data_IF_947205540808
#
_entry.id   IF_947205540808
#
_cell.length_a   1.000
_cell.length_b   1.000
_cell.length_c   1.000
_cell.angle_alpha   90.00
_cell.angle_beta   90.00
_cell.angle_gamma   90.00
#
_symmetry.space_group_name_H-M   'P 1'
#
loop_
_entity.id
_entity.type
_entity.pdbx_description
1 polymer ?
#
# COMPACT_ATOMS: atom_id res chain seq x y z
N UNK A 1 40.99 9.00 -50.54
CA UNK A 1 41.20 7.56 -49.56
C UNK A 1 39.66 8.05 -48.65
N UNK A 2 38.76 7.07 -49.97
CA UNK A 2 37.43 7.05 -49.54
C UNK A 2 37.05 6.09 -48.48
N UNK A 3 36.85 6.08 -47.33
CA UNK A 3 35.68 5.09 -46.27
C UNK A 3 35.18 4.26 -46.87
N UNK A 4 35.17 3.05 -46.73
CA UNK A 4 33.75 2.50 -47.14
C UNK A 4 32.92 2.43 -46.18
N UNK A 5 31.32 2.78 -47.20
CA UNK A 5 29.95 2.93 -46.66
C UNK A 5 29.84 1.52 -45.82
N UNK A 6 29.46 1.35 -43.89
CA UNK A 6 29.29 0.21 -43.75
C UNK A 6 27.82 -0.11 -44.52
N UNK A 7 27.86 -0.75 -45.08
CA UNK A 7 26.75 -1.61 -45.66
C UNK A 7 25.58 -1.77 -44.68
N UNK A 8 24.17 -0.93 -44.38
CA UNK A 8 23.92 -1.32 -43.30
C UNK A 8 23.26 -2.85 -42.87
N UNK A 9 23.17 -3.15 -41.52
CA UNK A 9 22.73 -4.71 -40.76
C UNK A 9 21.64 -5.05 -41.75
N UNK A 10 21.25 -6.07 -42.34
CA UNK A 10 20.26 -6.70 -42.28
C UNK A 10 19.09 -6.73 -41.21
N UNK A 11 17.69 -6.61 -41.66
CA UNK A 11 16.77 -6.55 -40.65
C UNK A 11 17.39 -7.83 -39.94
N UNK A 12 17.03 -9.16 -40.45
CA UNK A 12 17.67 -10.26 -39.38
C UNK A 12 19.19 -10.08 -38.03
N UNK A 13 20.02 -9.16 -38.95
CA UNK A 13 20.80 -8.85 -38.07
C UNK A 13 21.08 -8.13 -36.91
N UNK A 14 20.33 -6.88 -37.56
CA UNK A 14 19.51 -5.84 -36.64
C UNK A 14 18.93 -6.29 -35.36
N UNK A 15 18.11 -6.97 -35.81
CA UNK A 15 17.22 -7.73 -34.93
C UNK A 15 18.03 -8.62 -33.44
N UNK A 16 18.87 -9.33 -34.22
CA UNK A 16 19.40 -10.22 -33.59
C UNK A 16 20.38 -9.56 -32.70
N UNK A 17 20.79 -8.34 -33.02
CA UNK A 17 21.92 -7.30 -32.24
C UNK A 17 21.04 -6.63 -31.13
N UNK A 18 19.26 -6.15 -31.57
CA UNK A 18 18.71 -5.34 -30.58
C UNK A 18 18.59 -6.46 -29.38
N UNK A 19 17.95 -7.96 -30.05
CA UNK A 19 17.66 -8.69 -29.06
C UNK A 19 19.22 -9.38 -28.02
N UNK A 20 20.26 -8.81 -28.09
CA UNK A 20 21.31 -9.30 -27.45
C UNK A 20 21.95 -8.38 -26.74
N UNK A 21 21.68 -7.10 -26.91
CA UNK A 21 21.71 -5.67 -26.41
C UNK A 21 21.20 -5.62 -25.19
N UNK A 22 19.21 -5.79 -25.70
CA UNK A 22 18.40 -6.16 -24.66
C UNK A 22 18.74 -7.28 -23.37
N UNK A 23 19.34 -8.20 -23.70
CA UNK A 23 19.28 -9.19 -22.75
C UNK A 23 20.60 -8.62 -22.09
N UNK A 24 21.86 -7.73 -22.03
CA UNK A 24 23.31 -7.47 -21.74
C UNK A 24 22.41 -6.42 -20.33
N UNK A 25 21.57 -5.49 -21.46
CA UNK A 25 21.11 -3.98 -20.66
C UNK A 25 19.88 -4.23 -19.41
N UNK A 26 19.69 -5.52 -19.62
CA UNK A 26 18.43 -6.04 -19.14
C UNK A 26 17.36 -5.45 -19.70
N UNK A 27 16.58 -5.14 -20.89
CA UNK A 27 15.46 -4.05 -21.15
C UNK A 27 14.48 -5.13 -21.84
N UNK A 28 13.84 -6.20 -21.10
CA UNK A 28 13.14 -7.63 -21.34
C UNK A 28 11.71 -6.70 -22.12
N UNK A 29 11.03 -5.60 -21.17
CA UNK A 29 9.85 -5.36 -22.48
C UNK A 29 10.18 -4.87 -23.92
N UNK A 30 11.34 -3.86 -24.13
CA UNK A 30 12.07 -3.24 -25.49
C UNK A 30 11.88 -4.93 -26.04
N UNK A 31 12.86 -5.62 -25.40
CA UNK A 31 13.08 -7.05 -26.00
C UNK A 31 11.80 -7.92 -26.54
N UNK A 32 11.03 -7.62 -26.12
CA UNK A 32 9.46 -8.56 -26.55
C UNK A 32 8.76 -7.55 -27.19
N UNK A 33 8.75 -6.13 -27.22
CA UNK A 33 7.77 -5.33 -28.09
C UNK A 33 8.40 -5.01 -29.12
N UNK A 34 10.09 -4.83 -29.40
CA UNK A 34 10.12 -3.83 -30.56
C UNK A 34 10.10 -3.80 -31.73
N UNK A 35 10.01 -5.53 -32.17
CA UNK A 35 9.35 -5.78 -33.67
C UNK A 35 7.67 -4.97 -33.86
N UNK A 36 6.84 -5.49 -33.09
CA UNK A 36 5.44 -4.96 -32.67
C UNK A 36 5.51 -3.14 -33.22
N UNK A 37 6.52 -2.71 -32.25
CA UNK A 37 6.33 -1.35 -31.98
C UNK A 37 6.81 -0.39 -33.29
N UNK A 38 8.07 -1.29 -34.22
CA UNK A 38 8.85 -1.02 -35.16
C UNK A 38 7.91 -1.04 -36.58
N UNK A 39 7.05 -1.89 -36.33
CA UNK A 39 5.78 -2.79 -37.53
C UNK A 39 4.58 -1.54 -37.69
N UNK A 40 4.60 -0.82 -36.49
CA UNK A 40 3.62 0.08 -36.06
C UNK A 40 3.86 1.71 -36.31
N UNK A 41 5.54 1.72 -36.03
CA UNK A 41 5.88 3.30 -36.70
C UNK A 41 6.34 2.91 -37.85
N UNK A 42 6.38 2.50 -38.34
CA UNK A 42 6.26 2.13 -40.35
C UNK A 42 4.89 2.57 -41.14
N UNK A 43 3.91 1.95 -40.27
CA UNK A 43 2.46 1.76 -40.72
C UNK A 43 1.99 3.74 -40.38
N UNK A 44 2.14 4.55 -39.35
CA UNK A 44 1.83 5.22 -38.33
C UNK A 44 3.07 6.62 -38.87
N UNK A 45 4.05 5.99 -39.89
CA UNK A 45 5.10 7.33 -40.82
C UNK A 45 5.43 7.50 -39.17
N UNK A 46 6.13 7.03 -38.15
CA UNK A 46 6.28 8.02 -36.98
C UNK A 46 7.75 8.07 -37.24
N UNK A 47 8.17 9.62 -36.65
CA UNK A 47 9.86 9.81 -36.95
C UNK A 47 10.54 8.92 -36.03
N UNK A 48 11.68 8.45 -36.24
CA UNK A 48 12.89 7.32 -35.54
C UNK A 48 12.91 8.21 -33.98
N UNK A 49 12.77 9.56 -33.61
CA UNK A 49 12.81 9.98 -32.07
C UNK A 49 11.72 9.24 -31.60
N UNK A 50 10.32 9.62 -32.53
CA UNK A 50 9.01 9.23 -31.82
C UNK A 50 9.23 7.34 -31.49
N UNK A 51 9.81 7.13 -32.19
CA UNK A 51 9.96 5.31 -32.07
C UNK A 51 10.38 4.75 -30.82
N UNK A 52 11.92 5.84 -30.93
CA UNK A 52 13.07 5.24 -29.89
C UNK A 52 12.25 5.89 -28.30
N UNK A 53 11.66 6.67 -28.37
CA UNK A 53 10.88 7.38 -27.19
C UNK A 53 9.67 5.92 -26.79
N UNK A 54 8.70 6.02 -27.59
CA UNK A 54 7.49 4.66 -27.05
C UNK A 54 8.54 3.52 -26.76
N UNK A 55 9.53 2.66 -27.44
CA UNK A 55 10.45 1.95 -26.56
C UNK A 55 10.74 2.15 -25.53
N UNK A 56 11.53 3.41 -25.20
CA UNK A 56 11.77 3.67 -23.69
C UNK A 56 10.88 3.46 -22.89
N UNK A 57 9.80 4.42 -23.22
CA UNK A 57 8.89 4.72 -22.11
C UNK A 57 7.86 3.26 -22.21
N UNK A 58 7.66 2.27 -22.78
CA UNK A 58 6.99 0.82 -22.62
C UNK A 58 8.08 0.31 -21.39
N UNK A 59 9.38 0.24 -21.84
CA UNK A 59 10.48 -0.20 -20.47
C UNK A 59 10.47 0.65 -18.81
N UNK A 60 9.92 1.57 -19.35
CA UNK A 60 10.15 2.74 -17.94
C UNK A 60 8.60 2.25 -17.28
N UNK A 61 7.84 1.99 -17.93
CA UNK A 61 5.82 1.69 -17.46
C UNK A 61 6.13 0.73 -16.98
N UNK A 62 6.88 -0.31 -17.71
CA UNK A 62 6.77 -1.92 -17.10
C UNK A 62 7.83 -2.00 -16.13
N UNK A 63 8.97 -1.04 -15.54
CA UNK A 63 9.74 -1.30 -14.73
C UNK A 63 8.82 -0.97 -13.61
N UNK A 64 8.16 0.52 -13.73
CA UNK A 64 7.40 0.98 -12.92
C UNK A 64 6.38 0.22 -12.20
N UNK A 65 5.58 -1.03 -12.99
CA UNK A 65 4.78 -1.19 -12.90
C UNK A 65 5.07 -2.62 -11.65
N UNK A 66 5.94 -2.91 -12.48
CA UNK A 66 6.54 -4.07 -11.43
C UNK A 66 7.15 -3.56 -10.10
N UNK A 67 7.75 -2.75 -10.26
CA UNK A 67 8.34 -1.87 -8.77
C UNK A 67 6.65 -2.08 -7.79
N UNK A 68 5.82 -1.52 -8.50
CA UNK A 68 4.63 -1.06 -7.62
C UNK A 68 3.91 -2.36 -7.32
N UNK A 69 3.77 -3.64 -8.19
CA UNK A 69 3.48 -4.74 -7.52
C UNK A 69 4.49 -5.31 -6.52
N UNK A 70 5.64 -5.38 -6.73
CA UNK A 70 6.20 -5.91 -5.62
C UNK A 70 6.81 -4.99 -4.20
N UNK A 71 5.86 -3.85 -4.36
CA UNK A 71 6.14 -3.36 -2.76
C UNK A 71 4.61 -3.69 -2.24
N UNK A 72 3.47 -4.13 -3.62
CA UNK A 72 2.29 -4.37 -2.73
C UNK A 72 2.75 -5.66 -2.13
N UNK A 73 3.28 -6.65 -2.78
CA UNK A 73 3.59 -7.48 -2.47
C UNK A 73 4.19 -7.60 -1.20
N UNK A 74 4.99 -7.40 -1.16
CA UNK A 74 6.08 -6.59 0.44
C UNK A 74 5.30 -6.16 1.48
N UNK A 75 4.41 -5.45 1.17
CA UNK A 75 3.37 -5.05 2.65
C UNK A 75 2.49 -5.89 3.41
N UNK A 76 2.29 -6.87 2.76
CA UNK A 76 1.58 -8.36 2.98
C UNK A 76 0.65 -7.88 3.35
N UNK A 77 -0.78 -7.27 2.36
CA UNK A 77 -1.96 -7.04 3.05
C UNK A 77 -2.50 -8.60 2.72
N UNK A 78 -3.37 -8.98 3.29
CA UNK A 78 -4.37 -10.18 3.47
C UNK A 78 -5.06 -10.77 2.07
N UNK A 79 -5.17 -9.54 1.61
CA UNK A 79 -6.62 -9.70 0.23
C UNK A 79 -5.96 -8.52 -0.76
N UNK A 80 -6.01 -8.52 -2.05
CA UNK A 80 -6.73 -7.21 -2.61
C UNK A 80 -7.71 -6.63 -2.45
N UNK A 81 -7.56 -5.04 -1.87
CA UNK A 81 -8.35 -4.05 -2.00
C UNK A 81 -8.11 -2.79 -2.61
N UNK A 82 -9.14 -1.89 -3.51
CA UNK A 82 -8.31 -0.94 -4.30
C UNK A 82 -9.88 0.19 -3.46
N UNK A 83 -9.50 1.41 -3.41
CA UNK A 83 -10.44 2.65 -3.81
C UNK A 83 -11.77 2.60 -4.70
N UNK A 84 -11.13 1.88 -6.09
CA UNK A 84 -11.93 1.82 -6.93
C UNK A 84 -13.10 0.61 -6.69
N UNK A 85 -13.37 -0.48 -5.33
CA UNK A 85 -13.72 -1.29 -5.30
C UNK A 85 -14.23 -1.32 -3.81
N UNK A 86 -14.16 0.23 -3.42
CA UNK A 86 -15.03 0.70 -2.46
C UNK A 86 -16.54 1.63 -2.33
N UNK A 87 -17.61 1.23 -2.32
CA UNK A 87 -19.07 1.46 -2.13
C UNK A 87 -19.19 2.78 -1.15
N UNK A 88 -19.00 3.84 -1.87
CA UNK A 88 -19.23 4.81 -1.11
C UNK A 88 -20.60 5.30 -0.71
N UNK A 89 -21.49 4.74 -1.51
CA UNK A 89 -22.86 5.21 -1.30
C UNK A 89 -23.93 4.04 -0.24
N UNK A 90 -22.83 2.98 0.02
CA UNK A 90 -23.35 2.53 1.00
C UNK A 90 -22.63 2.34 2.07
N UNK A 91 -21.81 3.65 2.60
CA UNK A 91 -21.28 4.44 3.73
C UNK A 91 -21.46 5.82 3.45
N UNK A 92 -22.20 6.71 3.70
CA UNK A 92 -22.45 8.04 3.46
C UNK A 92 -21.64 8.97 5.12
N UNK A 93 -21.04 8.16 5.71
CA UNK A 93 -20.20 8.77 6.92
C UNK A 93 -19.04 8.57 6.29
N UNK A 94 -18.35 8.17 5.22
CA UNK A 94 -16.97 8.46 4.87
C UNK A 94 -16.64 9.46 3.28
N UNK A 95 -16.60 10.63 3.65
CA UNK A 95 -16.18 11.67 2.64
C UNK A 95 -15.38 11.32 1.33
N UNK A 96 -15.75 11.13 0.16
CA UNK A 96 -15.04 10.75 -1.15
C UNK A 96 -14.05 11.92 -0.79
N UNK A 97 -14.49 12.81 -1.00
CA UNK A 97 -13.25 14.07 -0.98
C UNK A 97 -12.13 14.03 0.12
N UNK A 98 -12.35 13.73 0.85
CA UNK A 98 -11.17 13.40 2.01
C UNK A 98 -10.82 12.56 1.45
N UNK A 99 -11.22 11.01 1.61
CA UNK A 99 -10.21 9.95 1.48
C UNK A 99 -9.56 10.22 -0.73
N UNK A 100 -10.06 10.32 -1.64
CA UNK A 100 -8.85 11.13 -2.33
C UNK A 100 -8.08 12.04 -2.32
N UNK A 101 -8.17 12.83 -1.14
CA UNK A 101 -7.25 13.82 -0.24
C UNK A 101 -5.98 12.93 0.19
N UNK A 102 -6.30 11.61 1.18
CA UNK A 102 -5.45 10.93 1.55
C UNK A 102 -4.95 9.47 1.10
N UNK A 103 -5.34 9.64 -0.06
CA UNK A 103 -4.97 8.61 -1.78
C UNK A 103 -4.03 9.62 -2.52
N UNK A 104 -3.66 10.39 -2.45
CA UNK A 104 -2.38 11.62 -2.75
C UNK A 104 -1.33 11.58 -2.31
N UNK A 105 -1.07 10.89 -0.49
CA UNK A 105 -0.35 10.20 0.06
C UNK A 105 0.29 11.72 0.71
N UNK A 106 -0.17 12.65 0.44
CA UNK A 106 0.65 13.73 1.53
C UNK A 106 1.07 13.94 2.84
N UNK A 107 0.22 13.31 3.62
CA UNK A 107 0.19 12.93 4.87
C UNK A 107 0.94 12.18 4.89
N UNK A 108 1.51 11.11 4.54
CA UNK A 108 2.69 9.94 4.45
C UNK A 108 4.09 11.12 4.33
N UNK A 109 4.27 11.94 3.90
CA UNK A 109 5.34 12.64 3.40
C UNK A 109 5.60 13.84 4.80
N UNK A 110 4.62 14.23 5.80
CA UNK A 110 4.14 14.71 6.71
C UNK A 110 4.29 13.71 8.19
N UNK A 111 4.50 12.78 7.77
CA UNK A 111 4.93 11.90 9.02
C UNK A 111 3.66 11.74 9.99
N UNK A 112 2.26 12.10 9.42
CA UNK A 112 0.47 12.39 10.31
C UNK A 112 0.58 10.97 10.59
N UNK A 113 -0.64 10.65 11.24
CA UNK A 113 -1.19 9.42 11.68
C UNK A 113 -2.62 9.35 11.27
N UNK A 114 -3.17 8.06 10.00
CA UNK A 114 -4.61 8.39 10.09
C UNK A 114 -5.35 7.38 10.92
N UNK A 115 -6.48 7.36 11.78
CA UNK A 115 -7.12 6.54 12.30
C UNK A 115 -8.26 6.29 11.33
N UNK A 116 -9.09 5.24 11.25
CA UNK A 116 -10.48 4.69 10.84
C UNK A 116 -11.00 3.84 11.79
N UNK A 117 -11.81 4.74 12.64
CA UNK A 117 -12.74 4.53 13.77
C UNK A 117 -14.09 3.99 13.36
N UNK A 118 -14.86 2.79 13.65
CA UNK A 118 -16.02 2.20 13.40
C UNK A 118 -16.41 1.00 13.79
N UNK A 119 -18.06 0.54 13.80
CA UNK A 119 -17.96 -0.94 13.55
C UNK A 119 -17.57 -1.85 13.25
N UNK A 120 -17.22 -3.07 13.39
CA UNK A 120 -17.08 -4.30 12.91
C UNK A 120 -17.88 -4.44 11.54
N UNK A 121 -17.50 -4.53 10.74
CA UNK A 121 -17.84 -4.83 8.89
C UNK A 121 -18.19 -3.56 8.03
N UNK A 122 -17.75 -1.71 8.59
CA UNK A 122 -18.08 -0.68 7.97
C UNK A 122 -17.65 -0.68 6.86
N UNK A 123 -15.96 -1.29 6.76
CA UNK A 123 -15.10 -1.24 5.79
C UNK A 123 -13.96 -0.53 6.21
N UNK A 124 -13.41 -0.58 7.26
CA UNK A 124 -12.34 -0.06 7.70
C UNK A 124 -10.96 -0.91 7.37
N UNK A 125 -10.93 -2.05 7.22
CA UNK A 125 -9.63 -2.85 6.93
C UNK A 125 -9.58 -2.80 5.24
N UNK A 126 -10.69 -2.54 5.08
CA UNK A 126 -10.50 -2.44 2.80
C UNK A 126 -10.25 -0.56 3.35
N UNK A 127 -10.59 0.10 3.73
CA UNK A 127 -10.22 1.15 3.59
C UNK A 127 -8.74 1.48 3.73
N UNK A 128 -8.52 0.81 4.89
CA UNK A 128 -6.84 0.68 5.41
C UNK A 128 -5.62 -0.24 4.14
N UNK A 129 -6.31 -1.59 3.56
CA UNK A 129 -5.65 -1.81 2.89
C UNK A 129 -5.73 -0.64 1.33
N UNK A 130 -6.76 -0.60 1.27
CA UNK A 130 -6.69 0.52 -0.32
C UNK A 130 -6.01 1.94 -0.04
N UNK A 131 -5.96 2.48 0.81
CA UNK A 131 -4.75 3.74 1.15
C UNK A 131 -3.40 3.10 1.34
N UNK A 132 -3.34 2.09 2.03
CA UNK A 132 -1.52 1.25 1.82
C UNK A 132 -1.74 0.97 0.36
N UNK A 133 -2.22 0.82 -0.32
CA UNK A 133 -2.12 0.22 -1.83
C UNK A 133 -1.92 1.30 -2.54
N UNK A 134 -2.92 2.54 -2.18
CA UNK A 134 -2.36 3.46 -3.49
C UNK A 134 -0.88 4.42 -2.59
N UNK A 135 -0.41 4.33 -1.37
CA UNK A 135 1.37 4.82 -1.00
C UNK A 135 1.74 3.54 -1.50
N UNK A 136 1.77 1.92 -1.54
CA UNK A 136 2.75 1.60 -2.18
C UNK A 136 2.93 1.51 -3.82
N UNK A 137 1.90 1.78 -5.00
CA UNK A 137 1.93 2.20 -5.82
C UNK A 137 2.54 3.72 -5.93
N UNK A 138 3.00 4.48 -5.25
CA UNK A 138 2.86 5.60 -5.35
C UNK A 138 4.46 6.09 -4.28
N UNK A 139 5.21 4.23 -4.31
CA UNK A 139 6.65 4.16 -4.11
C UNK A 139 6.99 3.91 -2.58
N UNK A 140 6.18 3.90 -1.51
CA UNK A 140 5.79 4.13 0.11
C UNK A 140 6.59 2.83 0.01
N UNK A 141 7.31 2.35 1.37
CA UNK A 141 7.12 1.22 2.01
C UNK A 141 6.48 0.86 2.71
N UNK A 142 5.42 -0.03 2.38
CA UNK A 142 4.23 -0.04 3.40
C UNK A 142 4.79 -0.94 3.88
N UNK A 143 3.84 -1.86 5.16
CA UNK A 143 3.20 -2.56 5.91
C UNK A 143 2.38 -2.97 6.74
N UNK A 144 1.56 -3.58 6.50
CA UNK A 144 0.53 -4.32 6.92
C UNK A 144 0.55 -5.56 8.09
N UNK A 145 0.19 -5.42 9.00
CA UNK A 145 0.16 -5.99 10.31
C UNK A 145 -1.36 -6.47 10.79
N UNK A 146 -1.76 -7.01 11.68
CA UNK A 146 -2.88 -7.18 12.38
C UNK A 146 -2.00 -6.71 14.26
N UNK A 147 -2.94 -6.16 15.12
CA UNK A 147 -2.44 -5.30 16.27
C UNK A 147 -1.98 -6.84 16.88
N UNK A 148 -2.45 -7.75 17.39
CA UNK A 148 -2.19 -9.17 17.69
C UNK A 148 -1.23 -9.61 17.21
N UNK A 149 -1.01 -9.75 15.89
CA UNK A 149 0.21 -10.45 15.19
C UNK A 149 1.50 -9.14 15.69
N UNK A 150 1.94 -8.05 15.57
CA UNK A 150 2.42 -7.36 15.89
C UNK A 150 2.71 -7.16 17.41
N UNK A 151 2.28 -7.06 18.68
CA UNK A 151 2.30 -7.68 19.95
C UNK A 151 2.87 -8.37 20.07
N UNK A 152 2.57 -9.64 19.68
CA UNK A 152 2.89 -11.53 20.02
C UNK A 152 4.54 -11.25 19.04
N UNK A 153 4.66 -10.62 17.91
CA UNK A 153 6.34 -10.51 17.49
C UNK A 153 6.87 -10.10 18.45
N UNK A 154 6.56 -8.61 19.12
CA UNK A 154 7.15 -7.81 20.01
C UNK A 154 7.67 -8.68 21.10
N UNK A 155 6.72 -9.35 21.93
CA UNK A 155 6.81 -10.48 22.80
C UNK A 155 7.95 -11.26 22.78
N UNK A 156 8.41 -11.81 21.71
CA UNK A 156 8.55 -13.16 21.41
C UNK A 156 10.38 -12.29 20.79
N UNK A 157 10.20 -11.24 20.20
CA UNK A 157 11.41 -10.25 20.10
C UNK A 157 12.05 -9.77 21.54
N UNK A 158 11.56 -9.54 22.41
CA UNK A 158 11.81 -8.72 23.87
C UNK A 158 12.20 -10.45 24.48
N UNK A 159 11.82 -11.75 24.75
CA UNK A 159 12.75 -13.02 25.07
C UNK A 159 13.75 -13.57 24.39
N UNK A 160 13.64 -13.18 23.06
CA UNK A 160 15.05 -13.57 22.51
C UNK A 160 16.13 -12.35 22.32
N UNK A 161 15.83 -11.25 22.96
CA UNK A 161 16.62 -10.17 22.78
C UNK A 161 16.93 -9.38 21.88
N UNK A 162 15.91 -9.30 20.81
CA UNK A 162 15.89 -8.85 19.24
C UNK A 162 15.36 -7.65 18.83
N UNK A 163 14.56 -7.32 20.67
CA UNK A 163 13.56 -6.15 20.33
C UNK A 163 13.90 -4.99 19.74
N UNK A 164 14.80 -4.29 20.07
CA UNK A 164 15.46 -3.42 19.51
C UNK A 164 15.54 -3.28 17.71
N UNK A 165 16.25 -4.35 17.29
CA UNK A 165 16.04 -5.16 16.01
C UNK A 165 14.31 -5.08 15.09
N UNK A 166 13.91 -5.33 16.08
CA UNK A 166 12.43 -5.42 15.48
C UNK A 166 11.58 -4.34 15.80
N UNK A 167 11.72 -3.63 16.33
CA UNK A 167 11.37 -2.19 16.54
C UNK A 167 11.95 -1.39 15.64
N UNK A 168 12.79 -1.20 15.56
CA UNK A 168 13.98 -0.56 13.78
C UNK A 168 13.58 -0.78 12.82
N UNK A 169 13.07 -2.00 12.62
CA UNK A 169 12.43 -2.70 11.21
C UNK A 169 11.15 -2.73 11.34
N UNK A 170 9.94 -2.39 12.09
CA UNK A 170 8.53 -1.63 11.99
C UNK A 170 9.05 -0.22 11.47
N UNK A 171 10.09 0.61 12.03
CA UNK A 171 10.76 1.74 12.23
C UNK A 171 11.21 2.36 10.61
N UNK A 172 11.09 1.06 9.97
CA UNK A 172 12.33 1.76 8.52
C UNK A 172 11.29 1.97 7.26
N UNK A 173 9.26 1.64 7.48
CA UNK A 173 8.93 1.62 6.53
C UNK A 173 8.38 2.83 6.64
N UNK A 174 7.61 3.39 5.41
CA UNK A 174 7.01 5.11 5.23
C UNK A 174 5.77 5.15 6.04
N UNK A 175 5.20 3.98 6.06
CA UNK A 175 3.80 3.46 6.30
C UNK A 175 3.63 2.51 6.91
N UNK A 176 3.32 2.38 8.56
CA UNK A 176 2.77 1.09 9.31
C UNK A 176 1.57 1.28 9.51
N UNK A 177 0.77 -0.03 8.80
CA UNK A 177 -1.25 -0.66 9.00
C UNK A 177 -0.97 -1.27 9.95
N UNK A 178 -2.06 -0.66 11.07
CA UNK A 178 -2.13 -2.04 12.05
C UNK A 178 -3.88 -1.76 11.72
N UNK A 179 -4.15 -3.31 11.30
CA UNK A 179 -5.59 -3.66 11.74
C UNK A 179 -5.83 -4.49 12.60
N UNK A 180 -6.97 -3.99 13.48
CA UNK A 180 -7.81 -4.83 14.45
C UNK A 180 -7.68 -4.48 15.56
N UNK A 181 -7.07 -3.04 15.84
CA UNK A 181 -6.79 -2.20 17.06
C UNK A 181 -8.20 -1.96 17.65
N UNK A 182 -7.99 -3.07 19.02
CA UNK A 182 -8.97 -2.66 20.08
C UNK A 182 -9.74 -4.07 20.57
N UNK A 183 -9.52 -4.95 18.94
CA UNK A 183 -10.53 -6.27 19.27
C UNK A 183 -9.70 -7.10 20.42
N UNK A 184 -8.59 -6.48 20.84
CA UNK A 184 -8.14 -7.98 22.26
C UNK A 184 -7.36 -6.71 22.77
N UNK A 185 -7.71 -7.62 24.55
CA UNK A 185 -7.10 -6.80 25.58
C UNK A 185 -5.87 -7.24 25.62
N UNK A 186 -5.05 -6.01 25.64
CA UNK A 186 -3.43 -5.93 25.69
C UNK A 186 -3.47 -6.16 26.94
N UNK A 187 -2.91 -6.73 27.41
CA UNK A 187 -1.80 -7.03 29.12
C UNK A 187 -0.37 -5.40 29.25
N UNK A 188 -0.21 -5.42 30.24
CA UNK A 188 0.54 -4.03 29.91
C UNK A 188 1.77 -4.00 29.48
N UNK A 189 2.69 -5.00 29.25
CA UNK A 189 3.43 -5.85 28.64
C UNK A 189 3.56 -5.22 27.35
N UNK A 190 2.59 -6.01 26.64
CA UNK A 190 2.20 -5.60 25.07
C UNK A 190 1.88 -4.39 25.22
N UNK A 191 0.71 -3.04 25.52
CA UNK A 191 0.81 -2.32 25.84
C UNK A 191 1.88 -1.47 25.48
N UNK A 192 3.18 -1.57 26.41
CA UNK A 192 4.27 -0.85 26.39
C UNK A 192 5.15 -1.10 25.14
N UNK A 193 5.76 -2.76 24.69
CA UNK A 193 5.98 -2.53 23.42
C UNK A 193 5.43 -2.37 22.30
N UNK A 194 3.74 -1.50 22.11
CA UNK A 194 3.13 -0.98 20.85
C UNK A 194 4.13 0.69 21.62
N UNK A 195 3.44 0.82 22.11
CA UNK A 195 3.81 2.42 22.69
C UNK A 195 5.44 2.11 21.58
N UNK A 196 6.51 1.67 22.23
CA UNK A 196 7.64 1.83 21.54
C UNK A 196 7.63 1.69 20.59
N UNK A 197 6.83 1.18 19.53
CA UNK A 197 6.91 1.18 18.16
C UNK A 197 6.60 2.31 18.10
N UNK A 198 5.45 2.92 17.94
CA UNK A 198 4.75 4.17 18.19
C UNK A 198 5.35 5.43 17.99
N UNK A 199 6.80 5.12 19.37
CA UNK A 199 7.41 6.37 19.71
C UNK A 199 8.66 6.44 18.38
N UNK A 200 9.09 5.22 18.35
CA UNK A 200 10.10 5.20 17.03
C UNK A 200 9.32 5.69 15.18
N UNK A 201 8.02 5.42 15.40
CA UNK A 201 8.14 5.66 14.25
C UNK A 201 7.11 8.00 14.18
N UNK A 202 6.79 8.52 15.58
CA UNK A 202 6.61 9.76 15.68
C UNK A 202 7.19 10.82 14.75
N UNK A 203 6.88 11.69 14.58
CA UNK A 203 7.40 12.76 13.73
C UNK A 203 8.16 11.74 12.40
N UNK A 204 8.68 10.69 12.42
CA UNK A 204 9.39 10.42 11.25
C UNK A 204 9.10 9.96 10.22
N UNK A 205 7.58 8.85 10.56
CA UNK A 205 7.11 7.96 9.72
C UNK A 205 5.70 7.71 10.25
N UNK A 206 4.80 7.50 8.87
CA UNK A 206 3.16 7.40 9.54
C UNK A 206 2.75 6.34 10.05
N UNK A 207 1.66 6.38 10.53
CA UNK A 207 1.20 5.08 11.07
C UNK A 207 -0.64 5.62 10.50
N UNK A 208 -0.96 4.35 10.37
CA UNK A 208 -2.67 4.23 10.10
C UNK A 208 -2.93 2.87 10.55
N UNK A 209 -4.19 3.17 11.34
CA UNK A 209 -4.80 2.27 12.32
C UNK A 209 -6.03 2.24 12.07
N UNK A 210 -6.64 0.55 11.80
CA UNK A 210 -8.10 0.31 11.96
C UNK A 210 -8.37 -0.40 13.41
N UNK A 211 -9.11 0.52 13.57
CA UNK A 211 -10.28 0.10 15.39
C UNK A 211 -11.34 0.50 14.99
N UNK A 212 -12.11 -1.07 16.00
CA UNK A 212 -13.30 -0.97 16.23
C UNK A 212 -14.31 -0.35 17.45
N UNK A 213 -12.95 0.16 18.57
CA UNK A 213 -13.15 0.89 19.50
C UNK A 213 -13.36 2.77 19.13
N UNK A 214 -13.89 3.42 19.39
CA UNK A 214 -13.77 4.66 19.95
C UNK A 214 -12.43 5.09 20.50
N UNK A 215 -11.94 5.87 20.75
CA UNK A 215 -10.72 6.18 21.61
C UNK A 215 -11.00 6.31 23.00
N UNK A 216 -12.43 6.67 23.20
CA UNK A 216 -12.92 6.72 24.88
C UNK A 216 -12.79 5.18 25.16
N UNK A 217 -13.17 4.10 24.49
CA UNK A 217 -13.08 2.53 24.36
C UNK A 217 -12.10 2.02 24.49
N UNK A 218 -11.25 2.58 24.28
CA UNK A 218 -9.99 2.02 24.60
C UNK A 218 -9.28 2.02 25.83
N UNK A 219 -9.55 2.30 26.68
CA UNK A 219 -9.60 1.42 27.79
C UNK A 219 -9.92 0.40 28.67
N UNK A 220 -10.26 -0.14 27.46
CA UNK A 220 -10.86 -1.55 27.45
C UNK A 220 -10.14 -2.54 26.85
N UNK A 221 -9.03 -2.13 25.54
CA UNK A 221 -7.96 -3.00 25.43
C UNK A 221 -6.93 -2.71 25.89
N UNK A 222 -6.56 -1.57 26.55
CA UNK A 222 -4.92 -0.79 27.12
C UNK A 222 -5.73 -0.68 29.18
N UNK A 223 -4.90 -2.02 29.60
CA UNK A 223 -5.16 -1.84 31.15
C UNK A 223 -4.76 -0.79 31.73
N UNK A 224 -3.65 -0.64 31.25
CA UNK A 224 -2.77 0.88 31.87
C UNK A 224 -3.62 2.39 31.15
N UNK A 225 -4.60 3.01 31.69
CA UNK A 225 -5.08 4.27 31.33
C UNK A 225 -3.90 5.72 31.15
N UNK A 226 -3.08 5.38 31.91
CA UNK A 226 -1.75 6.35 31.38
C UNK A 226 -1.40 5.95 30.15
N UNK A 227 -1.05 4.60 29.59
CA UNK A 227 -0.09 4.39 28.66
C UNK A 227 -1.40 4.59 27.22
N UNK A 228 -2.22 4.27 28.00
CA UNK A 228 -4.05 3.91 26.64
C UNK A 228 -4.01 5.58 26.26
N UNK A 229 -3.70 7.06 27.15
CA UNK A 229 -3.85 8.25 26.77
C UNK A 229 -2.32 8.53 25.72
N UNK A 230 -1.37 8.04 26.30
CA UNK A 230 0.21 8.18 25.74
C UNK A 230 -0.12 7.51 24.20
N UNK A 231 -0.75 6.49 24.08
CA UNK A 231 -1.38 6.06 22.69
C UNK A 231 -1.95 6.59 21.81
N UNK A 232 -2.94 7.27 22.21
CA UNK A 232 -4.42 8.12 21.84
C UNK A 232 -3.89 9.39 21.52
N UNK A 233 -2.97 10.01 21.96
CA UNK A 233 -1.91 11.26 21.88
C UNK A 233 -1.08 10.80 20.38
N UNK A 234 -0.31 10.27 20.59
CA UNK A 234 0.61 9.58 19.49
C UNK A 234 -0.60 9.65 17.97
N UNK A 235 -1.40 9.35 18.06
CA UNK A 235 -1.94 8.76 16.95
C UNK A 235 -3.27 9.88 16.68
N UNK A 236 -4.08 11.09 17.88
CA UNK A 236 -4.44 11.90 16.98
C UNK A 236 -3.58 13.02 16.28
N UNK A 237 -2.43 13.31 17.36
CA UNK A 237 -1.54 14.52 17.33
C UNK A 237 -1.17 14.72 15.60
N UNK A 238 -1.74 16.11 15.34
CA UNK A 238 -2.14 15.99 13.65
C UNK A 238 -2.26 15.15 13.05
N UNK A 239 -2.89 14.13 13.04
CA UNK A 239 -3.66 13.23 12.29
C UNK A 239 -4.91 13.38 11.86
N UNK A 240 -5.50 12.32 11.23
CA UNK A 240 -6.74 12.82 10.53
C UNK A 240 -7.36 11.53 11.29
N UNK A 241 -8.54 11.56 11.54
CA UNK A 241 -9.74 11.04 12.05
C UNK A 241 -11.06 10.07 11.31
N UNK A 242 -11.01 9.34 11.07
CA UNK A 242 -12.36 9.21 10.43
C UNK A 242 -13.17 8.11 11.01
N UNK A 243 -14.48 8.47 11.21
CA UNK A 243 -15.38 7.38 12.33
C UNK A 243 -16.05 6.59 11.17
N UNK A 244 -16.01 5.95 10.62
CA UNK A 244 -16.53 4.85 9.94
C UNK A 244 -18.34 4.63 9.77
N UNK A 245 -18.88 4.68 11.12
CA UNK A 245 -19.96 4.65 11.56
C UNK A 245 -20.22 3.46 12.03
N UNK A 246 -21.47 2.49 12.50
CA UNK A 246 -21.91 1.55 12.98
C UNK A 246 -22.59 0.31 11.71
N UNK A 247 -22.95 1.13 10.50
CA UNK A 247 -23.81 -0.09 9.80
C UNK A 247 -22.87 -0.66 8.98
N UNK A 248 -23.15 -2.03 9.36
CA UNK A 248 -22.27 -3.55 8.83
C UNK A 248 -22.47 -3.61 7.47
N UNK A 249 -21.97 -3.02 6.18
CA UNK A 249 -21.93 -3.84 4.79
C UNK A 249 -21.94 -4.88 4.80
N UNK A 250 -21.27 -5.97 5.90
CA UNK A 250 -21.48 -7.49 5.79
C UNK A 250 -22.24 -7.84 5.82
N UNK A 251 -23.15 -7.90 6.78
CA UNK A 251 -24.44 -7.70 7.09
C UNK A 251 -25.68 -7.52 5.70
N UNK A 252 -25.60 -6.17 5.58
CA UNK A 252 -26.53 -5.51 4.52
C UNK A 252 -26.41 -5.88 3.38
N UNK A 253 -25.22 -6.75 2.81
CA UNK A 253 -24.77 -7.44 1.84
C UNK A 253 -25.31 -8.77 1.58
N UNK A 254 -25.40 -9.28 2.69
CA UNK A 254 -26.04 -10.91 3.12
C UNK A 254 -27.12 -10.71 2.87
N UNK A 255 -27.94 -10.08 3.44
CA UNK A 255 -29.22 -10.21 3.78
C UNK A 255 -29.66 -9.75 2.05
N UNK A 256 -29.46 -8.92 1.85
CA UNK A 256 -29.84 -8.48 -0.54
C UNK A 256 -29.34 -9.52 -1.17
N UNK A 257 -28.40 -10.43 -0.33
CA UNK A 257 -28.53 -11.75 -1.34
C UNK A 257 -29.19 -12.84 -0.81
N UNK A 258 -29.62 -13.02 0.24
CA UNK A 258 -30.69 -13.78 0.74
C UNK A 258 -31.93 -13.20 0.35
N UNK A 259 -32.24 -12.59 0.50
CA UNK A 259 -33.60 -11.64 -0.45
C UNK A 259 -33.79 -11.79 -1.76
N UNK A 260 -32.85 -12.03 -2.28
CA UNK A 260 -32.49 -12.50 -4.02
C UNK A 260 -33.44 -13.84 -4.19
N UNK A 261 -34.91 -13.62 -5.03
CA UNK A 261 -35.08 -15.64 -4.89
C UNK A 261 -33.72 -16.07 -6.69
N UNK A 262 -33.38 -17.43 -6.06
CA UNK A 262 -32.72 -18.27 -7.12
C UNK A 262 -33.67 -17.54 -8.35
N UNK A 263 -33.25 -16.73 -9.55
CA UNK A 263 -33.82 -17.47 -10.59
C UNK A 263 -33.98 -18.46 -11.46
N UNK A 264 -34.99 -18.94 -11.24
CA UNK A 264 -35.41 -20.30 -12.17
C UNK A 264 -35.36 -20.77 -13.61
#
# INVERSE_FOLDING_TARGET
MTMPRQRGLTEQAADAAIDSACRLLRLPSIRNEFSDIADRAMKDQMTYRGFLAELLMAECDDRARRRSERRIKAAGFPREKSLRSFNFDANPNIDPATIHTLASCEWIKKSQPLCLIGDSGTGKSHMLIALGTEAAMKGYRVRYTLATKLVNELVEAADEKQLNKTIARYGRVDLLCIDELGYMELDRHGAELLFQVLTEREEKNSVAIASNESFGGWTKPFTDPRLCAAIVDRLTFNGTIIEIGTDSYRLASTRARTEQPAAG
#
